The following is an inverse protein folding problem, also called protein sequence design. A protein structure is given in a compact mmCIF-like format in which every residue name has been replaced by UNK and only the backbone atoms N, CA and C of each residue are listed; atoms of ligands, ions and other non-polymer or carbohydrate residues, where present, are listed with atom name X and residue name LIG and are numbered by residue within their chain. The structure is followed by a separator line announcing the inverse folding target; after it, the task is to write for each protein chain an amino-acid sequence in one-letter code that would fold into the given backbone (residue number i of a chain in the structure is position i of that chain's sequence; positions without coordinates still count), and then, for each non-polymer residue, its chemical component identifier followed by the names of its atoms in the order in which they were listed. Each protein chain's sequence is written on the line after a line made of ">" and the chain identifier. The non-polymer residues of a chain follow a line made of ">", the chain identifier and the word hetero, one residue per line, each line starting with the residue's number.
data_IF_391758030773
#
_entry.id   IF_391758030773
#
_cell.length_a   1.000
_cell.length_b   1.000
_cell.length_c   1.000
_cell.angle_alpha   90.00
_cell.angle_beta   90.00
_cell.angle_gamma   90.00
#
_symmetry.space_group_name_H-M   'P 1'
#
loop_
_entity.id
_entity.type
_entity.pdbx_description
1 polymer ?
#
# COMPACT_ATOMS: atom_id res chain seq x y z
N UNK A 1 9.77 -0.35 22.01
CA UNK A 1 8.89 -0.03 23.79
C UNK A 1 8.70 1.95 23.32
N UNK A 2 7.43 2.00 22.53
CA UNK A 2 7.38 3.25 22.95
C UNK A 2 6.80 4.05 24.31
N UNK A 3 7.28 4.31 25.17
CA UNK A 3 7.59 5.07 26.58
C UNK A 3 5.63 5.77 26.44
N UNK A 4 5.32 4.97 27.28
CA UNK A 4 3.81 5.61 27.20
C UNK A 4 4.07 7.48 27.96
N UNK A 5 3.49 7.66 26.19
CA UNK A 5 2.81 9.07 26.52
C UNK A 5 1.95 9.04 27.64
N UNK A 6 1.51 9.84 28.53
CA UNK A 6 0.91 10.04 29.12
C UNK A 6 -0.52 10.84 28.36
N UNK A 7 -1.06 10.07 28.16
CA UNK A 7 -2.51 10.52 27.14
C UNK A 7 -3.42 11.54 27.83
N UNK A 8 -3.36 11.34 29.52
CA UNK A 8 -4.26 12.75 30.12
C UNK A 8 -3.53 13.88 30.20
N UNK A 9 -2.30 13.87 29.78
CA UNK A 9 -1.62 14.97 29.51
C UNK A 9 -1.89 15.72 27.95
N UNK A 10 -1.44 14.81 27.50
CA UNK A 10 -2.09 15.21 26.05
C UNK A 10 -3.13 15.66 25.76
N UNK A 11 -3.95 15.13 25.90
CA UNK A 11 -5.29 15.44 25.96
C UNK A 11 -5.44 16.60 26.66
N UNK A 12 -5.24 16.92 28.16
CA UNK A 12 -5.50 18.50 28.66
C UNK A 12 -4.76 18.94 28.35
N UNK A 13 -3.85 19.04 27.42
CA UNK A 13 -3.27 19.99 26.78
C UNK A 13 -3.80 20.71 25.47
N UNK A 14 -4.17 19.71 24.46
CA UNK A 14 -5.08 19.86 23.50
C UNK A 14 -6.08 20.30 23.52
N UNK A 15 -6.95 19.95 24.75
CA UNK A 15 -8.31 20.96 25.35
C UNK A 15 -8.03 22.41 25.85
N UNK A 16 -6.43 22.58 26.40
CA UNK A 16 -6.54 24.00 26.61
C UNK A 16 -5.98 24.91 25.42
N UNK A 17 -6.02 24.46 24.21
CA UNK A 17 -5.39 25.51 23.36
C UNK A 17 -6.75 25.66 22.74
N UNK A 18 -7.66 24.96 23.11
CA UNK A 18 -9.42 25.75 22.42
C UNK A 18 -8.68 25.22 20.77
N UNK A 19 -8.71 24.26 20.14
CA UNK A 19 -8.77 23.74 18.64
C UNK A 19 -10.18 24.40 18.19
N UNK A 20 -9.79 24.92 17.02
CA UNK A 20 -11.29 25.23 15.93
C UNK A 20 -11.66 23.42 15.40
N UNK A 21 -10.76 23.07 15.04
CA UNK A 21 -11.00 21.68 14.47
C UNK A 21 -9.67 20.76 14.85
N UNK A 22 -9.55 19.55 14.08
CA UNK A 22 -8.47 18.47 14.29
C UNK A 22 -8.52 17.70 12.53
N UNK A 23 -7.47 18.53 12.04
CA UNK A 23 -7.06 17.35 10.93
C UNK A 23 -6.06 16.71 10.95
N UNK A 24 -6.05 15.04 10.35
CA UNK A 24 -5.61 13.90 11.01
C UNK A 24 -5.36 13.46 9.81
N UNK A 25 -3.97 13.18 9.74
CA UNK A 25 -3.09 12.56 8.43
C UNK A 25 -2.51 11.55 8.95
N UNK A 26 -2.28 10.29 7.96
CA UNK A 26 -1.32 9.02 8.43
C UNK A 26 -1.38 8.72 10.23
N UNK A 27 -2.47 9.02 10.23
CA UNK A 27 -2.95 8.43 11.78
C UNK A 27 -4.06 6.35 11.58
N UNK A 28 -3.17 6.12 12.05
CA UNK A 28 -3.61 4.20 12.06
C UNK A 28 -4.49 3.85 13.14
N UNK A 29 -5.35 4.50 14.06
CA UNK A 29 -6.14 4.54 15.11
C UNK A 29 -7.26 5.17 14.79
N UNK A 30 -8.30 4.84 15.81
CA UNK A 30 -9.65 5.37 15.75
C UNK A 30 -9.39 6.87 16.84
N UNK A 31 -9.58 7.76 16.29
CA UNK A 31 -9.84 9.19 17.14
C UNK A 31 -10.81 8.62 18.34
N UNK A 32 -10.60 8.66 19.55
CA UNK A 32 -11.56 8.63 20.81
C UNK A 32 -12.58 9.79 20.87
N UNK A 33 -13.49 9.47 20.79
CA UNK A 33 -14.63 10.10 21.19
C UNK A 33 -14.70 11.59 22.11
N UNK A 34 -14.09 11.21 22.91
CA UNK A 34 -13.54 12.42 24.05
C UNK A 34 -13.09 13.47 23.16
N UNK A 35 -12.03 13.20 22.07
CA UNK A 35 -10.96 14.08 21.06
C UNK A 35 -12.34 14.58 20.25
N UNK A 36 -12.72 13.79 19.60
CA UNK A 36 -13.88 14.53 18.48
C UNK A 36 -14.92 15.45 19.26
N UNK A 37 -14.96 15.44 20.60
CA UNK A 37 -16.01 16.38 21.53
C UNK A 37 -15.22 17.47 22.11
N UNK A 38 -13.66 17.78 21.47
CA UNK A 38 -13.49 19.21 21.68
C UNK A 38 -13.75 19.50 20.80
N UNK A 39 -13.32 19.33 19.22
CA UNK A 39 -13.42 19.86 18.10
C UNK A 39 -13.61 18.86 17.29
N UNK A 40 -14.58 19.32 15.98
CA UNK A 40 -14.97 18.51 14.78
C UNK A 40 -13.72 17.95 14.00
N UNK A 41 -13.12 16.73 14.22
CA UNK A 41 -12.05 16.11 13.65
C UNK A 41 -12.23 15.73 11.65
N UNK A 42 -11.46 15.90 10.95
CA UNK A 42 -11.57 15.69 9.73
C UNK A 42 -10.18 14.93 9.66
N UNK A 43 -10.30 13.80 8.12
CA UNK A 43 -9.23 12.95 8.00
C UNK A 43 -8.87 13.17 6.49
N UNK A 44 -7.98 12.59 5.85
CA UNK A 44 -7.21 12.40 4.77
C UNK A 44 -7.05 10.90 4.64
N UNK A 45 -7.60 10.31 4.16
CA UNK A 45 -8.11 8.81 3.55
C UNK A 45 -7.87 8.46 2.42
N UNK A 46 -6.19 7.57 2.04
CA UNK A 46 -6.02 7.31 0.44
C UNK A 46 -6.55 6.10 -0.43
N UNK A 47 -8.33 6.57 -0.24
CA UNK A 47 -8.75 6.06 -1.38
C UNK A 47 -10.15 7.15 -1.70
N UNK A 48 -10.73 6.23 -2.74
CA UNK A 48 -12.12 6.93 -3.33
C UNK A 48 -13.43 6.82 -2.55
N UNK A 49 -13.71 6.82 -0.59
CA UNK A 49 -14.29 6.40 -0.11
C UNK A 49 -15.64 6.83 -0.70
N UNK A 50 -16.80 5.56 -0.38
CA UNK A 50 -16.17 4.63 0.48
C UNK A 50 -15.66 3.49 0.00
N UNK A 51 -15.32 2.96 -0.70
CA UNK A 51 -14.68 2.47 -1.39
C UNK A 51 -13.42 2.15 -0.95
N UNK A 52 -12.46 1.15 -0.77
CA UNK A 52 -11.34 0.60 0.22
C UNK A 52 -11.13 1.51 1.21
N UNK A 53 -12.39 1.17 2.15
CA UNK A 53 -12.13 1.78 4.05
C UNK A 53 -11.24 1.23 4.27
N UNK A 54 -10.62 1.12 5.73
CA UNK A 54 -9.46 0.75 6.66
C UNK A 54 -8.29 1.01 6.51
N UNK A 55 -7.39 -0.19 6.72
CA UNK A 55 -5.85 -0.23 6.26
C UNK A 55 -5.44 -0.32 4.72
N UNK A 56 -4.62 -0.05 4.80
CA UNK A 56 -3.56 -0.01 3.46
C UNK A 56 -4.38 0.24 2.08
N UNK A 57 -5.27 1.16 1.73
CA UNK A 57 -6.27 1.36 0.80
C UNK A 57 -5.35 1.40 -0.63
N UNK A 58 -4.15 2.08 -0.41
CA UNK A 58 -3.12 2.32 -1.88
C UNK A 58 -2.66 1.09 -1.88
N UNK A 59 -1.95 0.30 -1.22
CA UNK A 59 -1.47 -1.30 -1.28
C UNK A 59 -2.86 -2.03 -2.08
N UNK A 60 -3.28 -2.10 -1.22
CA UNK A 60 -4.33 -3.47 -1.75
C UNK A 60 -5.42 -2.62 -3.21
N UNK A 61 -5.18 -1.50 -2.98
CA UNK A 61 -5.60 -0.86 -5.00
C UNK A 61 -4.77 -1.48 -5.92
N UNK A 62 -3.72 -1.47 -5.36
CA UNK A 62 -2.34 -2.30 -6.57
C UNK A 62 -2.11 -3.63 -6.81
N UNK A 63 -2.73 -4.12 -5.58
CA UNK A 63 -2.39 -5.81 -5.41
C UNK A 63 -4.18 -6.23 -6.43
N UNK A 64 -5.63 -5.44 -6.25
CA UNK A 64 -5.99 -5.76 -7.13
C UNK A 64 -6.48 -5.71 -7.99
N UNK A 65 -5.07 -4.71 -8.81
CA UNK A 65 -5.54 -4.48 -10.14
C UNK A 65 -5.99 -3.21 -10.66
N UNK A 66 -6.69 -2.50 -9.76
CA UNK A 66 -7.27 -1.33 -9.60
C UNK A 66 -6.53 -0.22 -10.61
N UNK A 67 -7.15 0.54 -12.00
CA UNK A 67 -7.12 1.49 -12.85
C UNK A 67 -7.16 2.68 -12.10
N UNK A 68 -7.72 3.01 -11.26
CA UNK A 68 -7.96 4.35 -10.09
C UNK A 68 -8.08 3.99 -8.74
N UNK A 69 -7.40 5.58 -8.00
CA UNK A 69 -7.71 5.50 -7.08
C UNK A 69 -7.57 7.10 -6.73
N UNK A 70 -7.77 7.62 -5.49
CA UNK A 70 -7.41 9.20 -4.69
C UNK A 70 -7.10 9.52 -3.51
N UNK A 71 -7.92 10.34 -3.08
CA UNK A 71 -7.78 10.60 -1.83
C UNK A 71 -8.90 11.44 -1.11
N UNK A 72 -9.44 11.42 -0.19
CA UNK A 72 -10.71 11.67 0.56
C UNK A 72 -10.22 12.46 1.42
N UNK A 73 -11.10 13.25 1.70
CA UNK A 73 -11.23 14.76 3.50
C UNK A 73 -12.83 14.25 3.70
N UNK A 74 -12.52 13.91 4.64
CA UNK A 74 -14.05 13.72 5.27
C UNK A 74 -14.05 13.62 6.51
N UNK A 75 -15.46 14.02 8.07
CA UNK A 75 -15.19 14.43 8.91
C UNK A 75 -14.94 12.73 9.90
N UNK A 76 -14.09 12.86 10.68
CA UNK A 76 -14.35 11.78 11.43
C UNK A 76 -15.21 11.26 12.71
N UNK A 77 -15.91 10.19 13.24
CA UNK A 77 -17.06 9.91 13.40
C UNK A 77 -16.83 8.58 13.77
N UNK A 78 -17.56 7.74 14.76
CA UNK A 78 -17.62 6.59 15.69
C UNK A 78 -16.87 5.12 14.79
N UNK A 79 -16.88 4.90 13.65
CA UNK A 79 -17.41 4.03 11.88
C UNK A 79 -15.75 4.14 11.53
N UNK A 80 -15.02 3.45 11.01
CA UNK A 80 -14.49 3.02 10.50
C UNK A 80 -14.36 3.97 9.33
N UNK A 81 -13.35 5.07 8.77
CA UNK A 81 -13.59 5.71 7.64
C UNK A 81 -15.41 6.19 6.71
N UNK A 82 -16.13 5.99 8.17
CA UNK A 82 -17.50 5.90 7.66
C UNK A 82 -18.28 7.58 7.22
N UNK A 83 -17.69 8.16 8.41
CA UNK A 83 -18.04 9.59 8.02
C UNK A 83 -18.27 10.71 6.61
N UNK A 84 -18.96 11.76 6.79
CA UNK A 84 -19.33 12.31 5.77
C UNK A 84 -18.05 12.81 5.13
N UNK A 85 -18.37 12.84 3.27
CA UNK A 85 -17.42 13.31 2.71
C UNK A 85 -17.25 14.92 2.23
N UNK A 86 -16.23 15.35 2.38
CA UNK A 86 -16.11 16.80 2.23
C UNK A 86 -15.64 17.27 1.27
N UNK A 87 -14.30 16.63 0.52
CA UNK A 87 -14.26 16.78 -0.88
C UNK A 87 -13.28 14.94 -1.21
N UNK A 88 -12.82 14.86 -2.56
CA UNK A 88 -12.25 14.33 -3.22
C UNK A 88 -10.94 14.41 -4.37
N UNK A 89 -10.24 13.89 -4.63
CA UNK A 89 -9.92 13.89 -5.69
C UNK A 89 -9.18 12.40 -6.49
N UNK A 90 -9.07 12.26 -7.10
CA UNK A 90 -8.61 11.29 -8.04
C UNK A 90 -7.98 10.95 -8.76
N UNK A 91 -6.98 10.05 -8.95
CA UNK A 91 -5.68 10.02 -9.88
C UNK A 91 -5.63 8.81 -10.59
N UNK A 92 -5.02 8.26 -12.07
CA UNK A 92 -4.93 6.69 -13.08
C UNK A 92 -4.33 6.03 -11.85
N UNK A 93 -3.91 4.84 -11.68
CA UNK A 93 -2.52 4.15 -11.17
C UNK A 93 -2.81 3.44 -12.64
N UNK A 94 -1.01 4.24 -13.51
CA UNK A 94 -0.61 3.18 -14.23
C UNK A 94 0.00 1.99 -13.63
N UNK A 95 0.35 1.23 -14.80
CA UNK A 95 1.11 0.31 -14.96
C UNK A 95 2.14 0.01 -13.98
N UNK A 96 3.32 1.31 -14.60
CA UNK A 96 4.78 0.82 -14.06
C UNK A 96 4.52 2.01 -12.26
N UNK A 97 3.54 2.23 -12.05
CA UNK A 97 3.38 2.75 -10.68
C UNK A 97 3.78 1.38 -10.05
N UNK A 98 4.82 1.79 -9.01
CA UNK A 98 4.99 1.43 -7.56
C UNK A 98 4.26 2.05 -6.50
N UNK A 99 4.04 1.86 -5.34
CA UNK A 99 3.38 1.97 -3.73
C UNK A 99 3.99 3.48 -4.09
N UNK A 100 5.57 3.43 -4.16
CA UNK A 100 6.31 5.02 -3.88
C UNK A 100 5.69 5.98 -4.70
N UNK A 101 5.54 5.60 -6.38
CA UNK A 101 5.62 7.07 -7.05
C UNK A 101 3.56 6.58 -6.50
N UNK A 102 2.87 6.11 -6.69
CA UNK A 102 1.43 6.50 -6.34
C UNK A 102 1.28 6.99 -4.97
N UNK A 103 2.10 6.54 -3.79
CA UNK A 103 2.03 7.74 -2.53
C UNK A 103 2.24 9.22 -2.53
N UNK A 104 3.36 9.47 -3.84
CA UNK A 104 3.74 10.95 -3.85
C UNK A 104 2.79 11.44 -4.39
N UNK A 105 2.29 10.98 -5.37
CA UNK A 105 0.99 11.24 -6.60
C UNK A 105 -0.09 11.77 -5.62
N UNK A 106 -0.54 10.77 -4.28
CA UNK A 106 -1.61 11.27 -3.43
C UNK A 106 -1.40 12.27 -2.64
N UNK A 107 0.09 12.05 -1.74
CA UNK A 107 0.00 13.39 -1.02
C UNK A 107 0.17 14.64 -1.45
N UNK A 108 0.53 14.83 -2.85
CA UNK A 108 0.42 16.25 -3.51
C UNK A 108 -1.05 16.71 -4.14
N UNK A 109 -2.13 15.67 -4.44
CA UNK A 109 -3.08 15.56 -3.84
C UNK A 109 -4.21 15.79 -3.29
N UNK A 110 -3.48 15.39 -1.75
CA UNK A 110 -4.07 15.66 -0.86
C UNK A 110 -3.99 16.93 -0.02
N UNK A 111 -2.90 17.78 -0.25
CA UNK A 111 -2.54 19.01 0.07
C UNK A 111 -3.12 19.60 -0.82
N UNK A 112 -3.15 19.93 -2.15
CA UNK A 112 -4.04 20.52 -3.17
C UNK A 112 -5.69 20.60 -2.35
N UNK A 113 -6.37 18.88 -2.24
CA UNK A 113 -7.88 19.09 -1.54
C UNK A 113 -8.01 19.43 -0.20
N UNK A 114 -6.78 19.60 0.62
CA UNK A 114 -6.76 20.39 1.97
C UNK A 114 -7.16 21.70 1.68
N UNK A 115 -5.85 22.28 0.60
CA UNK A 115 -6.14 24.20 0.56
C UNK A 115 -7.65 24.25 -0.11
N UNK A 116 -7.77 23.77 -0.48
CA UNK A 116 -9.40 23.96 -1.24
C UNK A 116 -10.59 24.03 -0.61
N UNK A 117 -10.32 22.81 0.31
CA UNK A 117 -11.59 22.26 1.70
C UNK A 117 -11.28 23.05 2.80
N UNK A 118 -10.05 23.90 2.73
CA UNK A 118 -9.98 24.01 4.47
C UNK A 118 -10.83 25.53 4.67
N UNK A 119 -10.56 26.45 4.05
CA UNK A 119 -10.95 28.04 3.90
C UNK A 119 -12.77 27.28 4.21
N UNK A 120 -13.24 26.75 3.40
CA UNK A 120 -14.87 26.56 3.44
C UNK A 120 -14.69 25.80 4.52
N UNK A 121 -14.48 24.85 5.57
CA UNK A 121 -14.36 24.15 6.68
C UNK A 121 -14.19 25.50 7.55
N UNK A 122 -13.78 25.88 7.55
CA UNK A 122 -12.99 27.42 8.54
C UNK A 122 -14.57 28.62 8.69
N UNK A 123 -15.13 28.89 7.32
CA UNK A 123 -16.05 29.76 7.58
C UNK A 123 -17.67 29.07 7.65
N UNK A 124 -17.56 27.78 7.52
CA UNK A 124 -18.39 26.83 7.83
C UNK A 124 -19.19 26.67 6.39
N UNK A 125 -19.17 26.77 4.95
CA UNK A 125 -19.59 26.69 4.07
C UNK A 125 -18.97 25.38 3.26
N UNK A 126 -18.71 24.36 3.89
CA UNK A 126 -18.50 23.15 3.90
C UNK A 126 -18.69 22.14 3.51
N UNK A 127 -19.20 21.90 2.12
CA UNK A 127 -20.45 20.47 1.98
C UNK A 127 -19.98 19.38 2.62
N UNK A 128 -21.04 18.67 2.84
CA UNK A 128 -21.02 17.11 3.61
C UNK A 128 -21.66 16.42 3.05
N UNK A 129 -21.32 15.17 2.35
CA UNK A 129 -21.89 14.55 1.67
C UNK A 129 -21.70 12.75 2.00
N UNK A 130 -23.10 12.37 2.49
CA UNK A 130 -23.10 10.98 3.62
C UNK A 130 -22.85 10.36 2.31
N UNK A 131 -21.72 8.93 2.75
CA UNK A 131 -21.54 8.08 1.64
C UNK A 131 -22.27 6.92 1.70
N UNK A 132 -22.37 6.08 0.32
CA UNK A 132 -23.37 5.04 -0.08
C UNK A 132 -22.61 3.58 0.66
N UNK A 133 -23.13 3.11 2.00
CA UNK A 133 -22.60 2.55 2.28
C UNK A 133 -22.93 0.47 1.45
N UNK A 134 -23.55 0.98 0.67
CA UNK A 134 -23.72 -0.07 -0.76
C UNK A 134 -22.34 -0.37 -1.23
N UNK A 135 -21.57 0.54 -1.84
CA UNK A 135 -20.49 0.73 -2.51
C UNK A 135 -19.64 0.72 -1.58
N UNK A 136 -19.26 0.19 -0.08
CA UNK A 136 -18.12 0.47 1.09
C UNK A 136 -17.60 -0.83 0.80
N UNK A 137 -16.28 -0.90 0.55
CA UNK A 137 -15.59 -2.35 0.74
C UNK A 137 -14.39 -2.05 1.82
N UNK A 138 -13.75 -2.72 2.81
CA UNK A 138 -13.59 -2.65 4.02
C UNK A 138 -11.98 -3.86 3.63
N UNK A 139 -10.87 -3.34 3.80
CA UNK A 139 -10.18 -3.61 3.75
C UNK A 139 -8.69 -3.81 5.17
N UNK A 140 -8.37 -4.82 5.42
CA UNK A 140 -7.58 -5.31 6.83
C UNK A 140 -6.32 -4.27 6.72
N UNK A 141 -5.60 -3.91 7.87
CA UNK A 141 -4.32 -3.21 7.92
C UNK A 141 -3.54 -4.46 7.49
N UNK A 142 -2.26 -4.15 6.26
CA UNK A 142 -1.33 -5.10 6.31
C UNK A 142 0.43 -5.23 7.33
N UNK A 143 0.33 -6.55 7.40
CA UNK A 143 1.82 -6.74 8.25
C UNK A 143 2.77 -6.81 6.91
N UNK A 144 4.30 -7.16 7.65
CA UNK A 144 5.53 -7.58 6.96
C UNK A 144 5.18 -9.12 6.89
N UNK A 145 4.13 -9.93 7.35
CA UNK A 145 4.36 -11.38 7.39
C UNK A 145 3.15 -11.61 5.99
N UNK A 146 1.75 -10.52 5.70
CA UNK A 146 1.20 -10.60 4.12
C UNK A 146 2.36 -10.40 3.23
N UNK A 147 3.42 -9.84 3.41
CA UNK A 147 4.13 -9.94 2.00
C UNK A 147 4.75 -11.23 1.52
N UNK A 148 4.49 -12.74 1.50
CA UNK A 148 4.91 -13.62 1.01
C UNK A 148 4.39 -13.98 -0.36
N UNK A 149 4.90 -14.26 -0.88
CA UNK A 149 4.41 -14.94 -2.72
C UNK A 149 4.06 -15.71 -2.60
N UNK A 150 2.48 -15.98 -3.39
CA UNK A 150 2.20 -17.08 -3.86
C UNK A 150 2.58 -17.48 -5.46
N UNK A 151 3.06 -18.15 -5.34
CA UNK A 151 3.68 -18.33 -6.81
C UNK A 151 2.72 -19.17 -7.63
N UNK A 152 1.78 -19.50 -6.95
CA UNK A 152 0.26 -19.47 -7.72
C UNK A 152 -0.25 -19.12 -8.41
N UNK A 153 -0.57 -17.79 -8.27
CA UNK A 153 -1.00 -16.66 -8.86
C UNK A 153 -0.37 -16.38 -10.05
N UNK A 154 -0.84 -15.69 -11.16
CA UNK A 154 -0.77 -15.33 -12.25
C UNK A 154 0.34 -14.40 -12.20
N UNK A 155 1.60 -14.33 -13.17
CA UNK A 155 2.41 -13.39 -13.24
C UNK A 155 1.41 -12.04 -13.13
N UNK A 156 0.50 -11.70 -13.82
CA UNK A 156 -0.31 -10.10 -13.92
C UNK A 156 -0.78 -9.79 -12.15
N UNK A 157 -0.99 -11.08 -11.24
CA UNK A 157 -1.30 -10.46 -9.98
C UNK A 157 0.01 -10.39 -9.32
N UNK A 158 1.05 -11.49 -9.29
CA UNK A 158 2.50 -11.23 -8.52
C UNK A 158 3.24 -9.85 -9.21
N UNK A 159 2.81 -9.13 -9.98
CA UNK A 159 3.62 -7.95 -10.36
C UNK A 159 2.98 -6.91 -9.59
N UNK A 160 1.51 -7.15 -9.38
CA UNK A 160 0.87 -6.26 -8.79
C UNK A 160 0.89 -6.15 -7.10
N UNK A 161 1.16 -7.45 -6.64
CA UNK A 161 1.50 -7.90 -5.23
C UNK A 161 3.32 -7.14 -5.40
N UNK A 162 3.99 -7.56 -5.42
CA UNK A 162 5.61 -7.18 -5.64
C UNK A 162 5.50 -5.52 -5.73
N UNK A 163 5.09 -5.13 -6.91
CA UNK A 163 4.58 -3.24 -6.83
C UNK A 163 4.55 -2.53 -5.73
N UNK A 164 3.12 -3.39 -5.16
CA UNK A 164 2.43 -2.96 -3.87
C UNK A 164 3.00 -3.05 -3.22
N UNK A 165 4.08 -3.83 -2.56
CA UNK A 165 4.79 -3.66 -1.39
C UNK A 165 6.32 -3.40 -1.32
N UNK A 166 6.67 -2.80 -2.76
CA UNK A 166 7.96 -2.25 -2.47
C UNK A 166 8.24 -0.77 -1.66
N UNK A 167 9.62 -0.57 -1.57
CA UNK A 167 9.81 0.57 -0.68
C UNK A 167 8.51 1.69 -1.19
N UNK A 168 8.69 2.17 0.06
CA UNK A 168 9.06 2.75 1.73
C UNK A 168 8.42 0.92 2.60
N UNK A 169 8.12 -0.17 1.80
CA UNK A 169 7.49 -0.56 2.32
C UNK A 169 8.60 -1.91 2.72
N UNK A 170 8.09 -3.08 3.78
CA UNK A 170 9.43 -4.38 3.89
C UNK A 170 9.91 -5.01 2.70
N UNK A 171 8.64 -4.93 1.36
CA UNK A 171 9.06 -5.91 0.19
C UNK A 171 7.76 -7.00 0.45
N UNK A 172 7.53 -7.43 -1.15
CA UNK A 172 6.67 -9.10 -0.81
C UNK A 172 8.51 -9.86 -0.81
N UNK A 173 7.96 -11.16 -0.28
CA UNK A 173 9.68 -12.34 -0.04
C UNK A 173 8.54 -13.74 -0.47
N UNK A 174 10.10 -14.24 -0.75
CA UNK A 174 9.49 -15.97 -1.19
C UNK A 174 10.91 -16.39 -0.11
N UNK A 175 10.67 -18.07 0.07
CA UNK A 175 11.79 -18.51 0.45
C UNK A 175 12.43 -19.34 -0.73
N UNK A 176 14.32 -19.38 -0.88
CA UNK A 176 14.74 -19.74 -1.57
C UNK A 176 15.54 -20.52 -0.49
N UNK A 177 15.79 -21.77 -0.82
CA UNK A 177 16.23 -22.76 0.31
C UNK A 177 15.54 -22.06 1.52
N UNK A 178 16.67 -22.06 2.71
CA UNK A 178 16.28 -21.14 4.05
C UNK A 178 16.34 -20.34 4.09
N UNK A 179 16.54 -19.25 2.71
CA UNK A 179 17.06 -17.73 3.18
C UNK A 179 15.53 -17.30 2.45
N UNK A 180 15.02 -16.24 3.44
CA UNK A 180 14.31 -15.22 2.65
C UNK A 180 14.68 -14.15 1.81
N UNK A 181 13.95 -14.18 1.08
CA UNK A 181 14.55 -13.01 -0.22
C UNK A 181 13.41 -12.47 -0.54
N UNK A 182 13.51 -10.98 -0.61
CA UNK A 182 12.52 -9.52 -0.42
C UNK A 182 13.22 -9.35 -1.63
N UNK A 183 11.41 -9.44 -2.90
CA UNK A 183 12.03 -9.43 -4.03
C UNK A 183 11.48 -7.97 -4.31
N UNK A 184 11.91 -6.86 -4.45
CA UNK A 184 11.63 -5.57 -4.83
C UNK A 184 11.14 -4.42 -6.54
N UNK A 185 11.60 -5.27 -7.14
CA UNK A 185 11.06 -5.01 -8.57
C UNK A 185 10.80 -6.87 -9.51
N UNK A 186 9.74 -6.80 -10.68
CA UNK A 186 9.67 -7.63 -11.72
C UNK A 186 9.40 -7.01 -12.65
N UNK A 187 9.32 -8.32 -13.96
CA UNK A 187 8.37 -7.80 -15.09
C UNK A 187 7.95 -8.94 -15.44
N UNK A 188 6.33 -8.87 -16.46
CA UNK A 188 6.29 -9.60 -16.92
C UNK A 188 6.85 -10.16 -18.36
N UNK A 189 7.34 -11.36 -18.69
CA UNK A 189 7.87 -11.71 -20.12
C UNK A 189 7.01 -12.00 -20.61
N UNK A 190 7.69 -11.49 -21.69
CA UNK A 190 6.68 -11.34 -23.33
C UNK A 190 6.59 -13.22 -23.35
N UNK A 191 5.42 -13.29 -24.08
CA UNK A 191 5.02 -14.72 -24.62
C UNK A 191 6.18 -15.25 -25.43
N UNK A 192 7.19 -15.02 -25.74
CA UNK A 192 8.44 -15.01 -26.91
C UNK A 192 9.33 -16.15 -25.73
N UNK A 193 9.21 -16.39 -24.66
CA UNK A 193 9.91 -17.13 -23.26
C UNK A 193 8.67 -18.13 -23.42
N UNK A 194 8.44 -19.47 -24.09
CA UNK A 194 7.68 -20.12 -24.08
C UNK A 194 8.49 -21.16 -22.84
N UNK A 195 8.69 -21.13 -21.50
CA UNK A 195 8.91 -21.88 -21.03
C UNK A 195 8.22 -22.49 -20.08
N UNK A 196 7.84 -23.90 -20.06
CA UNK A 196 6.93 -24.38 -19.30
C UNK A 196 7.33 -24.58 -17.83
N UNK A 197 7.70 -23.47 -16.94
CA UNK A 197 7.78 -23.07 -16.00
C UNK A 197 6.36 -23.85 -14.88
N UNK A 198 7.14 -24.63 -13.60
CA UNK A 198 6.20 -24.77 -12.91
C UNK A 198 6.02 -23.74 -11.95
N UNK A 199 4.88 -23.27 -10.87
CA UNK A 199 4.90 -22.24 -10.28
C UNK A 199 6.13 -22.15 -9.17
N UNK A 200 7.20 -21.13 -8.83
CA UNK A 200 8.14 -21.07 -7.96
C UNK A 200 9.29 -21.51 -8.87
N UNK A 201 9.37 -22.07 -9.57
CA UNK A 201 10.88 -23.11 -10.76
C UNK A 201 11.60 -21.20 -11.34
N UNK A 202 12.51 -21.36 -10.82
CA UNK A 202 13.59 -20.85 -11.09
C UNK A 202 14.27 -21.25 -12.23
N UNK A 203 14.71 -20.41 -13.66
CA UNK A 203 15.44 -20.94 -14.53
C UNK A 203 16.45 -19.21 -14.38
N UNK A 204 17.68 -19.28 -14.87
CA UNK A 204 18.63 -18.34 -15.41
C UNK A 204 18.52 -18.26 -16.75
N UNK A 205 17.95 -17.20 -17.54
CA UNK A 205 18.21 -17.58 -19.35
C UNK A 205 19.18 -16.22 -19.79
N UNK A 206 20.14 -15.88 -19.97
CA UNK A 206 20.58 -14.96 -20.89
C UNK A 206 20.95 -13.73 -19.33
N UNK A 207 21.10 -14.02 -18.68
CA UNK A 207 21.34 -13.71 -17.41
C UNK A 207 20.18 -12.82 -16.11
N UNK A 208 19.10 -13.00 -17.31
CA UNK A 208 17.48 -13.14 -16.25
C UNK A 208 17.00 -13.71 -15.63
N UNK A 209 16.76 -13.53 -14.17
CA UNK A 209 16.16 -14.86 -13.59
C UNK A 209 14.67 -14.47 -13.75
N UNK A 210 13.78 -16.03 -14.43
CA UNK A 210 13.33 -16.03 -14.61
C UNK A 210 12.48 -17.13 -13.57
N UNK A 211 11.03 -16.69 -13.15
CA UNK A 211 10.02 -17.33 -12.28
C UNK A 211 8.99 -17.79 -12.57
N UNK A 212 8.75 -19.05 -12.83
CA UNK A 212 7.33 -19.79 -12.91
C UNK A 212 5.69 -19.10 -12.12
N UNK A 213 4.73 -18.65 -12.71
CA UNK A 213 3.95 -18.62 -11.93
C UNK A 213 2.81 -19.43 -12.29
N UNK A 214 1.75 -19.55 -11.71
CA UNK A 214 0.79 -20.28 -12.11
C UNK A 214 -0.05 -20.09 -13.51
N UNK A 215 0.25 -18.81 -13.71
CA UNK A 215 0.02 -18.68 -15.20
C UNK A 215 0.76 -17.83 -15.79
N UNK A 216 1.72 -18.01 -16.74
CA UNK A 216 2.78 -16.98 -17.24
C UNK A 216 3.98 -17.20 -16.22
N UNK A 217 4.72 -16.35 -16.48
CA UNK A 217 6.23 -16.15 -15.48
C UNK A 217 6.57 -14.82 -15.84
N UNK A 218 7.52 -14.24 -14.07
CA UNK A 218 8.15 -13.14 -13.97
C UNK A 218 9.33 -13.34 -13.86
N UNK A 219 10.15 -12.00 -15.00
CA UNK A 219 11.82 -11.53 -14.75
C UNK A 219 11.71 -11.15 -13.29
N UNK A 220 12.61 -11.42 -12.47
CA UNK A 220 12.93 -10.91 -11.32
C UNK A 220 14.05 -9.75 -11.78
N UNK A 221 13.72 -8.82 -11.11
CA UNK A 221 14.65 -7.35 -11.12
C UNK A 221 15.71 -7.08 -10.65
N UNK A 222 15.05 -7.26 -9.38
CA UNK A 222 15.73 -6.76 -8.11
C UNK A 222 15.35 -6.92 -7.35
N UNK A 223 16.28 -7.10 -6.00
CA UNK A 223 15.81 -8.00 -4.70
C UNK A 223 16.82 -7.24 -3.40
N UNK A 224 16.63 -7.54 -2.07
CA UNK A 224 16.90 -6.86 -1.32
C UNK A 224 17.51 -8.18 -0.34
N UNK A 225 19.21 -8.02 -0.14
CA UNK A 225 20.05 -8.98 0.21
C UNK A 225 20.69 -8.57 1.59
N UNK A 226 20.90 -8.82 2.72
CA UNK A 226 21.54 -8.39 3.64
C UNK A 226 21.64 -6.60 4.20
N UNK A 227 20.25 -5.96 3.67
CA UNK A 227 20.27 -4.78 3.97
C UNK A 227 20.36 -3.48 2.25
N UNK A 228 21.12 -4.50 1.57
CA UNK A 228 21.56 -3.77 -0.10
C UNK A 228 20.57 -4.34 -1.10
N UNK A 229 20.01 -3.42 -1.80
CA UNK A 229 19.20 -3.64 -3.37
C UNK A 229 20.34 -4.39 -4.16
N UNK A 230 20.30 -5.13 -4.76
CA UNK A 230 21.08 -5.83 -5.52
C UNK A 230 20.19 -5.93 -7.23
N UNK A 231 20.85 -6.41 -8.03
CA UNK A 231 19.94 -6.85 -9.34
C UNK A 231 19.66 -8.53 -8.94
N UNK A 232 18.74 -9.40 -9.30
CA UNK A 232 18.69 -10.40 -9.10
C UNK A 232 19.75 -11.27 -10.04
N UNK A 233 20.18 -10.99 -10.92
CA UNK A 233 21.58 -11.78 -11.48
C UNK A 233 22.62 -11.99 -11.03
N UNK A 234 23.13 -11.29 -9.80
CA UNK A 234 24.13 -10.92 -9.00
C UNK A 234 23.48 -11.74 -7.97
N UNK A 235 22.91 -11.65 -6.97
CA UNK A 235 22.47 -12.55 -6.20
C UNK A 235 22.55 -14.23 -6.88
N UNK A 236 21.87 -14.45 -7.80
CA UNK A 236 21.93 -15.66 -8.76
C UNK A 236 23.23 -16.23 -8.68
N UNK A 237 24.13 -16.08 -9.46
CA UNK A 237 25.42 -15.71 -9.70
C UNK A 237 25.97 -16.14 -8.28
N UNK A 238 25.80 -15.71 -7.51
CA UNK A 238 26.41 -16.64 -5.95
C UNK A 238 26.47 -17.76 -5.55
N UNK A 239 25.34 -18.26 -6.02
CA UNK A 239 24.27 -19.72 -5.60
C UNK A 239 25.12 -20.41 -6.47
N UNK A 240 25.43 -21.78 -5.49
CA UNK A 240 26.22 -22.43 -5.86
C UNK A 240 25.31 -23.56 -6.97
N UNK A 241 25.28 -23.84 -8.02
CA UNK A 241 24.84 -24.57 -8.76
C UNK A 241 24.64 -25.96 -8.15
N UNK A 242 23.43 -26.77 -8.29
CA UNK A 242 22.81 -27.68 -7.56
C UNK A 242 21.65 -28.46 -8.97
N UNK A 243 22.12 -29.78 -8.52
CA UNK A 243 21.41 -30.47 -9.97
C UNK A 243 19.95 -30.85 -10.06
N UNK A 244 19.27 -30.20 -8.56
CA UNK A 244 18.19 -29.75 -8.77
C UNK A 244 17.18 -28.31 -9.10
N UNK A 245 16.08 -28.68 -9.52
CA UNK A 245 15.49 -27.22 -9.94
C UNK A 245 15.03 -26.34 -8.72
N UNK A 246 15.81 -25.35 -8.47
CA UNK A 246 15.94 -23.99 -7.89
C UNK A 246 14.41 -24.13 -8.16
N UNK A 247 13.86 -23.39 -6.81
CA UNK A 247 12.76 -22.85 -7.02
C UNK A 247 12.10 -21.85 -5.65
N UNK A 248 12.10 -21.21 -5.36
CA UNK A 248 11.28 -20.60 -4.44
C UNK A 248 10.00 -20.78 -4.20
N UNK A 249 9.89 -21.05 -2.51
CA UNK A 249 8.36 -21.90 -1.72
C UNK A 249 7.88 -20.60 -0.84
#
# INVERSE_FOLDING_TARGET
>A
MTQGINETLIFDYIQSLSPDMFIVVGWYHMLPKSWRDIAPAYGLHASLLPDYSGGSPLVWALINGETKTGITLFKLNEGVDSGEIVGQKHTEIFREDTIATLYQRIESLGVGLLLEELPRLIDGTAKHTSQDERKRRVFPQRSPEDGQINWDHSAEQLYNFIRAQSKPYPGAFSMHRKNKIIILASRITNNEINLSLTSGEIKNIENKIIVGCGKGSLEITEIALNGADIPASTWWSQQIETSRADRFS
#
